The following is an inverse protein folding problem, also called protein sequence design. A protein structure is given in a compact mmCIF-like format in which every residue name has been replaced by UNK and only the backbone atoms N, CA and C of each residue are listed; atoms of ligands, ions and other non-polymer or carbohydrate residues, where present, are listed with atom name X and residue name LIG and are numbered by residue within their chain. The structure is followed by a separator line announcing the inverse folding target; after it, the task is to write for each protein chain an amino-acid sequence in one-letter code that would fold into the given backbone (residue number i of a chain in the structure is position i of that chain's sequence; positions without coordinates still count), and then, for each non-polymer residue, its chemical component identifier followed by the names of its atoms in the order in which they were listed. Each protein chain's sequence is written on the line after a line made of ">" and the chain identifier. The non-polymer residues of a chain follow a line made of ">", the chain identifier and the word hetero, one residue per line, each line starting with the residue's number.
data_IF_351318001300
#
_entry.id   IF_351318001300
#
_cell.length_a   1.000
_cell.length_b   1.000
_cell.length_c   1.000
_cell.angle_alpha   90.00
_cell.angle_beta   90.00
_cell.angle_gamma   90.00
#
_symmetry.space_group_name_H-M   'P 1'
#
loop_
_entity.id
_entity.type
_entity.pdbx_description
1 polymer ?
#
# COMPACT_ATOMS: atom_id res chain seq x y z
N UNK A 1 -9.05 -23.65 7.37
CA UNK A 1 -7.83 -23.91 7.05
C UNK A 1 -7.01 -22.79 8.15
N UNK A 2 -5.38 -23.56 8.01
CA UNK A 2 -4.93 -22.69 9.18
C UNK A 2 -3.03 -22.75 8.67
N UNK A 3 -2.90 -21.50 8.54
CA UNK A 3 -1.30 -21.43 8.52
C UNK A 3 -0.37 -20.81 9.47
N UNK A 4 1.03 -21.95 9.69
CA UNK A 4 2.40 -20.98 10.68
C UNK A 4 3.18 -20.93 10.20
N UNK A 5 4.29 -19.77 10.46
CA UNK A 5 5.32 -19.57 10.45
C UNK A 5 6.00 -19.25 11.10
N UNK A 6 7.01 -20.08 11.19
CA UNK A 6 8.60 -19.94 12.30
C UNK A 6 9.57 -18.64 12.16
N UNK A 7 9.45 -18.35 11.09
CA UNK A 7 10.26 -16.93 11.54
C UNK A 7 9.61 -16.06 10.49
N UNK A 8 9.69 -14.71 10.89
CA UNK A 8 9.17 -13.73 9.95
C UNK A 8 10.14 -12.29 10.26
N UNK A 9 11.20 -12.44 9.43
CA UNK A 9 11.84 -11.20 9.61
C UNK A 9 11.46 -9.86 8.90
N UNK A 10 11.36 -8.80 8.95
CA UNK A 10 11.14 -8.09 7.74
C UNK A 10 12.50 -6.44 8.15
N UNK A 11 12.68 -5.73 7.29
CA UNK A 11 14.18 -5.03 7.01
C UNK A 11 13.63 -3.89 6.37
N UNK A 12 13.42 -2.34 6.89
CA UNK A 12 13.05 -1.40 6.34
C UNK A 12 14.89 -0.40 6.58
N UNK A 13 14.97 -0.53 5.27
CA UNK A 13 16.09 0.48 5.10
C UNK A 13 16.00 2.23 5.82
N UNK A 14 16.88 3.08 6.17
CA UNK A 14 17.06 3.97 6.48
C UNK A 14 16.92 4.99 5.22
N UNK A 15 17.07 4.77 3.81
CA UNK A 15 17.00 5.21 2.85
C UNK A 15 15.52 4.00 2.02
N UNK A 16 14.81 4.22 2.26
CA UNK A 16 13.53 3.76 1.75
C UNK A 16 12.70 3.63 0.63
N UNK A 17 13.33 5.46 0.62
CA UNK A 17 13.12 5.88 -1.02
C UNK A 17 13.81 5.32 -2.02
N UNK A 18 15.10 4.71 -1.65
CA UNK A 18 15.76 3.99 -2.92
C UNK A 18 16.25 2.64 -2.35
N UNK A 19 16.30 2.02 -1.37
CA UNK A 19 16.62 0.68 -1.14
C UNK A 19 15.62 0.21 -0.93
N UNK A 20 15.09 -1.62 -0.89
CA UNK A 20 14.12 -2.06 -1.24
C UNK A 20 13.22 -2.74 0.36
N UNK A 21 11.99 -2.64 0.73
CA UNK A 21 11.75 -3.17 2.01
C UNK A 21 12.09 -5.22 1.72
N UNK A 22 12.99 -5.37 2.66
CA UNK A 22 13.15 -7.23 2.73
C UNK A 22 12.07 -7.52 3.64
N UNK A 23 11.44 -8.65 2.94
CA UNK A 23 10.49 -9.53 3.69
C UNK A 23 10.81 -10.96 3.45
N UNK A 24 11.28 -11.75 4.63
CA UNK A 24 11.96 -12.87 4.83
C UNK A 24 11.05 -13.62 5.79
N UNK A 25 10.61 -14.94 5.18
CA UNK A 25 9.59 -15.70 5.71
C UNK A 25 10.50 -17.47 5.66
N UNK A 26 10.38 -18.32 6.96
CA UNK A 26 11.20 -19.05 6.87
C UNK A 26 10.12 -20.31 8.05
N UNK A 27 10.23 -21.37 7.33
CA UNK A 27 9.15 -22.23 7.73
C UNK A 27 7.96 -22.16 7.93
N UNK A 28 7.21 -22.07 6.59
CA UNK A 28 5.60 -21.78 6.34
C UNK A 28 5.22 -23.39 6.06
N UNK A 29 3.87 -23.90 7.33
CA UNK A 29 3.08 -24.72 7.33
C UNK A 29 1.88 -23.95 6.81
N UNK A 30 1.11 -24.81 5.75
CA UNK A 30 0.03 -24.77 5.49
C UNK A 30 -0.77 -25.79 6.08
N UNK A 31 -2.44 -26.02 6.28
CA UNK A 31 -3.08 -27.29 6.28
C UNK A 31 -4.32 -26.53 5.55
N UNK A 32 -4.51 -27.99 4.47
CA UNK A 32 -5.26 -27.52 3.71
C UNK A 32 -6.89 -27.98 4.17
N UNK A 33 -7.80 -28.00 3.73
CA UNK A 33 -9.11 -29.20 3.75
C UNK A 33 -9.84 -29.01 2.21
N UNK A 34 -8.99 -29.80 1.37
CA UNK A 34 -10.31 -30.19 0.30
C UNK A 34 -11.96 -30.16 0.71
N UNK A 35 -12.70 -29.13 0.54
CA UNK A 35 -13.80 -29.53 0.21
C UNK A 35 -14.57 -30.26 -1.79
N UNK A 36 -14.62 -31.40 -1.25
CA UNK A 36 -14.71 -32.06 -2.63
C UNK A 36 -16.62 -32.23 -2.88
N UNK A 37 -17.12 -31.12 -3.39
CA UNK A 37 -18.63 -31.09 -4.06
C UNK A 37 -18.57 -32.01 -5.36
N UNK A 38 -18.65 -33.55 -4.92
CA UNK A 38 -18.66 -34.54 -6.12
C UNK A 38 -20.61 -34.99 -6.68
N UNK A 39 -21.03 -33.78 -6.91
CA UNK A 39 -22.44 -33.68 -7.57
C UNK A 39 -22.05 -33.49 -8.74
N UNK A 40 -22.69 -34.91 -9.79
CA UNK A 40 -22.67 -34.57 -11.37
C UNK A 40 -23.64 -33.61 -11.80
N UNK A 41 -23.27 -33.30 -13.07
CA UNK A 41 -23.99 -33.26 -14.49
C UNK A 41 -24.76 -31.63 -14.70
N UNK A 42 -24.73 -31.11 -15.50
CA UNK A 42 -25.37 -30.71 -16.58
C UNK A 42 -25.25 -28.52 -15.80
N UNK A 43 -24.67 -27.54 -17.25
CA UNK A 43 -25.28 -26.66 -17.27
C UNK A 43 -25.30 -25.72 -16.77
N UNK A 44 -24.50 -24.45 -17.35
CA UNK A 44 -24.94 -22.88 -17.28
C UNK A 44 -24.89 -22.28 -16.52
N UNK A 45 -23.95 -21.57 -15.84
CA UNK A 45 -23.66 -20.02 -15.68
C UNK A 45 -22.27 -19.44 -15.39
N UNK A 46 -21.93 -19.14 -16.48
CA UNK A 46 -20.55 -18.52 -16.31
C UNK A 46 -21.11 -17.14 -15.53
N UNK A 47 -20.80 -16.97 -14.15
CA UNK A 47 -20.62 -15.88 -13.15
C UNK A 47 -19.10 -15.53 -12.93
N UNK A 48 -18.46 -14.44 -13.29
CA UNK A 48 -17.01 -14.51 -13.66
C UNK A 48 -17.02 -14.51 -11.90
N UNK A 49 -17.04 -15.23 -10.84
CA UNK A 49 -16.12 -15.30 -9.65
C UNK A 49 -15.17 -14.78 -9.64
N UNK A 50 -15.15 -13.04 -9.18
CA UNK A 50 -14.39 -11.99 -9.33
C UNK A 50 -13.55 -12.65 -8.42
N UNK A 51 -12.13 -13.03 -8.63
CA UNK A 51 -11.58 -13.09 -7.72
C UNK A 51 -11.22 -12.26 -7.12
N UNK A 52 -11.60 -12.48 -5.60
CA UNK A 52 -11.42 -11.14 -4.58
C UNK A 52 -9.73 -11.28 -4.18
N UNK A 53 -9.05 -10.50 -5.08
CA UNK A 53 -7.46 -10.47 -4.33
C UNK A 53 -7.50 -10.54 -3.13
N UNK A 54 -6.87 -11.72 -2.61
CA UNK A 54 -6.26 -12.20 -1.32
C UNK A 54 -5.70 -10.97 -0.54
N UNK A 55 -5.06 -9.98 -1.75
CA UNK A 55 -4.37 -8.82 -0.79
C UNK A 55 -5.33 -7.60 -0.76
N UNK A 56 -5.74 -7.04 0.17
CA UNK A 56 -6.30 -5.89 -0.13
C UNK A 56 -5.87 -4.69 -0.70
N UNK A 57 -6.55 -3.95 -1.10
CA UNK A 57 -6.23 -2.60 -2.07
C UNK A 57 -5.38 -1.70 -1.05
N UNK A 58 -4.55 -0.71 -1.51
CA UNK A 58 -3.83 0.29 -0.70
C UNK A 58 -4.70 1.29 -0.44
N UNK A 59 -6.17 1.50 -1.12
CA UNK A 59 -6.43 2.58 -0.88
C UNK A 59 -7.36 2.48 0.61
N UNK A 60 -7.99 1.02 0.33
CA UNK A 60 -9.05 0.09 1.26
C UNK A 60 -8.02 -0.03 2.64
N UNK A 61 -6.77 -0.11 3.03
CA UNK A 61 -5.75 -0.39 4.04
C UNK A 61 -5.73 1.17 4.59
N UNK A 62 -5.51 2.22 3.29
CA UNK A 62 -5.17 3.61 4.12
C UNK A 62 -6.50 4.23 4.73
N UNK A 63 -7.90 3.92 3.93
CA UNK A 63 -8.82 4.48 4.83
C UNK A 63 -9.36 3.18 6.14
N UNK A 64 -8.75 2.39 5.96
CA UNK A 64 -8.81 1.40 7.58
C UNK A 64 -8.39 1.58 8.54
N UNK A 65 -6.78 2.19 7.99
CA UNK A 65 -5.67 3.07 9.29
C UNK A 65 -6.33 4.16 9.64
N UNK A 66 -7.08 5.12 9.00
CA UNK A 66 -7.62 6.80 8.84
C UNK A 66 -8.81 6.03 10.12
N UNK A 67 -9.77 5.65 9.93
CA UNK A 67 -10.65 4.64 10.71
C UNK A 67 -10.46 4.30 11.69
N UNK A 68 -9.22 3.65 12.22
CA UNK A 68 -8.54 3.21 13.65
C UNK A 68 -8.17 4.03 14.68
N UNK A 69 -7.45 5.01 14.00
CA UNK A 69 -6.89 6.11 14.54
C UNK A 69 -7.75 7.47 15.24
N UNK A 70 -7.28 7.80 16.14
CA UNK A 70 -8.05 8.74 16.86
C UNK A 70 -8.43 10.31 16.41
N UNK A 71 -8.79 10.86 16.40
CA UNK A 71 -9.14 12.20 15.57
C UNK A 71 -8.49 13.15 15.37
N UNK A 72 -7.73 13.53 16.99
CA UNK A 72 -6.57 14.02 16.78
C UNK A 72 -5.15 13.76 16.21
N UNK A 73 -5.02 12.80 15.79
CA UNK A 73 -3.87 12.04 14.86
C UNK A 73 -4.12 12.10 13.89
N UNK A 74 -4.96 12.11 12.85
CA UNK A 74 -5.54 12.00 11.81
C UNK A 74 -5.62 13.57 11.41
N UNK A 75 -6.14 14.80 12.59
CA UNK A 75 -5.88 16.18 12.51
C UNK A 75 -4.08 16.20 11.86
N UNK A 76 -3.37 15.74 13.21
CA UNK A 76 -2.03 16.35 12.94
C UNK A 76 -1.45 15.74 11.75
N UNK A 77 -1.45 14.86 11.09
CA UNK A 77 -1.17 14.09 10.04
C UNK A 77 -1.43 14.75 8.73
N UNK A 78 -3.11 15.23 8.41
CA UNK A 78 -3.36 16.63 7.57
C UNK A 78 -2.50 18.03 7.21
N UNK A 79 -2.19 18.13 9.32
CA UNK A 79 -1.76 19.41 8.86
C UNK A 79 -0.19 19.74 8.85
N UNK A 80 0.55 18.42 8.90
CA UNK A 80 1.79 17.73 8.52
C UNK A 80 1.47 18.12 7.19
N UNK A 81 0.59 17.12 6.67
CA UNK A 81 0.51 17.06 4.87
C UNK A 81 0.62 18.76 4.53
N UNK A 82 -0.20 19.65 4.85
CA UNK A 82 -0.57 21.16 4.54
C UNK A 82 0.71 21.52 4.83
N UNK A 83 1.68 21.36 5.74
CA UNK A 83 3.21 22.42 5.38
C UNK A 83 3.61 21.86 4.70
N UNK A 84 4.23 20.69 5.19
CA UNK A 84 5.36 20.08 3.60
C UNK A 84 5.05 20.20 2.45
N UNK A 85 3.84 20.25 1.80
CA UNK A 85 3.31 20.82 0.52
C UNK A 85 3.32 22.38 0.22
N UNK A 86 3.53 22.81 1.56
CA UNK A 86 3.99 24.42 0.93
C UNK A 86 5.55 24.74 0.97
N UNK A 87 5.98 23.62 1.53
CA UNK A 87 7.10 24.33 1.62
C UNK A 87 8.10 23.61 0.54
N UNK A 88 7.54 22.83 -0.17
CA UNK A 88 8.00 21.89 -1.84
C UNK A 88 7.70 23.41 -2.52
N UNK A 89 6.33 23.99 -2.31
CA UNK A 89 5.91 25.02 -3.75
C UNK A 89 6.00 26.40 -3.20
N UNK A 90 7.26 26.50 -2.13
CA UNK A 90 7.89 28.18 -2.06
C UNK A 90 9.44 27.82 -2.59
N UNK A 91 9.88 26.69 -2.53
CA UNK A 91 11.39 26.36 -2.88
C UNK A 91 11.46 26.36 -4.50
N UNK A 92 10.35 26.05 -4.82
CA UNK A 92 10.77 26.13 -6.90
C UNK A 92 10.40 27.24 -7.16
N UNK A 93 9.15 28.38 -6.31
CA UNK A 93 9.55 29.62 -6.86
C UNK A 93 10.49 31.13 -6.41
N UNK A 94 11.73 30.55 -5.77
CA UNK A 94 12.39 31.07 -5.45
C UNK A 94 13.60 30.62 -6.40
N UNK A 95 13.63 30.00 -7.43
CA UNK A 95 15.10 29.91 -8.21
C UNK A 95 14.67 29.77 -9.73
N UNK A 96 14.04 30.94 -10.23
CA UNK A 96 13.29 31.45 -11.64
C UNK A 96 13.53 33.21 -11.57
N UNK A 97 14.32 34.09 -11.79
CA UNK A 97 14.20 35.07 -12.22
C UNK A 97 14.12 35.22 -13.79
N UNK A 98 13.14 35.19 -13.95
CA UNK A 98 12.68 35.14 -15.47
C UNK A 98 11.00 34.79 -16.04
N UNK A 99 10.19 35.78 -16.42
CA UNK A 99 9.10 35.46 -16.96
C UNK A 99 8.06 34.42 -16.83
N UNK A 100 6.62 35.36 -16.45
CA UNK A 100 5.58 34.95 -15.88
C UNK A 100 4.90 33.92 -16.71
N UNK A 101 5.24 32.87 -17.06
CA UNK A 101 4.44 31.61 -17.23
C UNK A 101 5.13 30.40 -17.60
N UNK A 102 5.02 29.60 -16.47
CA UNK A 102 4.97 28.24 -16.06
C UNK A 102 4.99 27.59 -14.57
N UNK A 103 3.68 28.00 -14.14
CA UNK A 103 3.58 26.71 -13.44
C UNK A 103 4.07 25.33 -13.28
N UNK A 104 5.33 25.43 -11.88
CA UNK A 104 5.77 24.09 -11.89
C UNK A 104 5.18 23.52 -11.25
N UNK A 105 4.10 23.08 -10.96
CA UNK A 105 3.10 22.27 -9.99
C UNK A 105 2.75 21.12 -11.05
N UNK A 106 4.14 19.69 -10.69
CA UNK A 106 3.52 18.65 -11.16
C UNK A 106 2.22 17.99 -10.45
N UNK A 107 1.15 17.74 -11.02
CA UNK A 107 0.10 17.38 -10.83
C UNK A 107 -0.96 17.67 -10.70
N UNK A 108 -2.14 18.04 -11.18
CA UNK A 108 -3.86 18.56 -10.66
C UNK A 108 -3.86 19.85 -9.98
N UNK A 109 -3.14 20.44 -9.40
CA UNK A 109 -3.02 21.77 -8.73
C UNK A 109 -4.24 21.40 -7.37
N UNK A 110 -4.35 20.21 -7.27
CA UNK A 110 -5.19 20.17 -6.08
C UNK A 110 -4.90 19.71 -4.59
N UNK A 111 -4.50 19.69 -3.81
CA UNK A 111 -3.53 19.65 -2.44
C UNK A 111 -3.88 18.04 -2.16
N UNK A 112 -3.54 17.18 -1.95
CA UNK A 112 -3.40 15.50 -1.76
C UNK A 112 -4.37 15.78 -0.51
N UNK A 113 -5.42 15.07 -0.53
CA UNK A 113 -6.15 14.56 0.34
C UNK A 113 -5.82 13.39 1.46
N UNK A 114 -5.53 13.85 2.90
CA UNK A 114 -4.47 12.82 3.77
C UNK A 114 -5.12 11.30 3.14
N UNK A 115 -6.26 10.52 2.66
CA UNK A 115 -6.49 9.39 2.15
C UNK A 115 -5.47 8.52 1.13
N UNK A 116 -5.51 9.78 0.24
CA UNK A 116 -5.15 9.46 -0.94
C UNK A 116 -3.72 9.98 -1.16
N UNK A 117 -2.78 10.43 -0.39
CA UNK A 117 -1.92 10.79 -0.06
C UNK A 117 -0.94 9.24 0.57
N UNK A 118 -1.92 8.72 1.38
CA UNK A 118 -2.05 7.58 1.98
C UNK A 118 -1.55 6.49 1.05
N UNK A 119 -2.85 5.94 0.49
CA UNK A 119 -2.56 5.03 -0.58
C UNK A 119 -1.52 5.27 -1.00
N UNK A 120 -1.00 6.13 -2.11
CA UNK A 120 0.12 6.21 -2.65
C UNK A 120 1.42 6.18 -2.09
N UNK A 121 1.55 6.74 -0.71
CA UNK A 121 2.76 6.24 -0.16
C UNK A 121 2.89 5.27 0.24
N UNK A 122 1.61 4.04 0.72
CA UNK A 122 1.37 2.34 0.64
C UNK A 122 2.33 1.80 -0.34
N UNK A 123 1.12 2.38 -1.69
CA UNK A 123 1.83 1.74 -2.70
C UNK A 123 2.85 1.87 -2.93
N UNK A 124 3.07 3.01 -3.08
CA UNK A 124 4.79 2.66 -3.36
C UNK A 124 5.48 1.70 -2.11
N UNK A 125 5.04 1.44 -1.07
CA UNK A 125 6.03 0.89 0.06
C UNK A 125 5.56 -0.75 -0.80
N UNK A 126 4.96 -1.10 -1.13
CA UNK A 126 4.28 -2.21 -1.67
C UNK A 126 4.78 -2.91 -3.00
N UNK A 127 5.11 -1.72 -4.15
CA UNK A 127 5.77 -1.68 -4.70
C UNK A 127 7.72 -1.91 -4.91
N UNK A 128 8.02 -1.47 -3.63
CA UNK A 128 9.33 -1.54 -3.07
C UNK A 128 9.42 -2.86 -2.13
N UNK A 129 8.31 -3.43 -1.99
CA UNK A 129 8.65 -4.72 -0.79
C UNK A 129 8.69 -5.73 -1.89
N UNK A 130 10.15 -6.65 -1.33
CA UNK A 130 10.72 -8.01 -2.12
C UNK A 130 10.57 -9.01 -0.69
N UNK A 131 9.63 -10.23 -1.22
CA UNK A 131 9.39 -11.01 -0.37
C UNK A 131 9.94 -12.26 -0.83
N UNK A 132 10.59 -13.28 -0.47
CA UNK A 132 11.30 -14.55 -0.01
C UNK A 132 10.94 -14.89 0.80
N UNK A 133 10.49 -16.64 0.25
CA UNK A 133 9.50 -17.81 1.14
C UNK A 133 10.24 -18.98 1.36
N UNK A 134 11.32 -19.51 2.44
CA UNK A 134 11.97 -20.22 2.39
C UNK A 134 11.55 -21.24 3.17
N UNK A 135 11.40 -22.72 2.74
CA UNK A 135 10.99 -23.87 3.54
C UNK A 135 9.11 -24.05 3.79
N UNK A 136 8.68 -24.20 3.00
CA UNK A 136 7.29 -24.04 2.86
C UNK A 136 6.61 -26.02 2.91
N UNK A 137 6.06 -25.86 3.89
CA UNK A 137 5.10 -27.33 3.85
C UNK A 137 3.87 -27.16 3.98
N UNK A 138 3.09 -28.27 2.89
CA UNK A 138 1.93 -28.07 3.05
C UNK A 138 0.68 -29.20 3.51
#
# INVERSE_FOLDING_TARGET
>A
DKAKVLLLRITIPMDFYTSPIIVQVDGVHVRLKVLGDVSKTARTLNTPTQEASVVPNTADLAQSFLETESFSERKQLEDALAAETNDMGASITMSEDGSEDESPFFGTGQPLSLPGFLADFLQGIVDRTQISINNVVF
#
